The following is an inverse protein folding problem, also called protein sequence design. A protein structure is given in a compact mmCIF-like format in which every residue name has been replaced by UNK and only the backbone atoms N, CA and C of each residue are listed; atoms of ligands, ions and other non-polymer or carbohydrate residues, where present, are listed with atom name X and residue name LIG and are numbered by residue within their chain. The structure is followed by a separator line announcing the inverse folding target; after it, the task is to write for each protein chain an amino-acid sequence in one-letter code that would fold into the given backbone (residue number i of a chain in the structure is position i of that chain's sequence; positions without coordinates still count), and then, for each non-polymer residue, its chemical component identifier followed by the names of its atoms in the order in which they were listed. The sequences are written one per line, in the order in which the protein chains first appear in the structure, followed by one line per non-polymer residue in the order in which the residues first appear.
data_IF_658319772195
#
_entry.id   IF_658319772195
#
_cell.length_a   1.000
_cell.length_b   1.000
_cell.length_c   1.000
_cell.angle_alpha   90.00
_cell.angle_beta   90.00
_cell.angle_gamma   90.00
#
_symmetry.space_group_name_H-M   'P 1'
#
loop_
_entity.id
_entity.type
_entity.pdbx_description
1 polymer ?
#
# COMPACT_ATOMS: atom_id res chain seq x y z
N UNK A 1 43.64 -23.13 -12.86
CA UNK A 1 42.43 -23.29 -13.13
C UNK A 1 41.47 -23.36 -12.22
N UNK A 2 40.99 -21.87 -12.17
CA UNK A 2 39.90 -20.92 -11.09
C UNK A 2 39.12 -20.17 -12.19
N UNK A 3 38.63 -20.16 -13.08
CA UNK A 3 37.72 -19.66 -13.40
C UNK A 3 35.56 -19.85 -13.67
N UNK A 4 35.65 -21.21 -13.00
CA UNK A 4 34.47 -22.07 -14.02
C UNK A 4 33.22 -21.74 -12.66
N UNK A 5 33.63 -21.42 -11.02
CA UNK A 5 33.22 -21.29 -10.11
C UNK A 5 31.93 -20.35 -10.17
N UNK A 6 33.02 -18.99 -10.56
CA UNK A 6 32.25 -17.87 -10.85
C UNK A 6 30.83 -17.21 -11.68
N UNK A 7 30.56 -18.55 -12.79
CA UNK A 7 29.95 -17.87 -13.69
C UNK A 7 29.22 -18.64 -13.52
N UNK A 8 29.18 -20.03 -12.65
CA UNK A 8 28.15 -21.04 -12.58
C UNK A 8 26.93 -20.24 -11.35
N UNK A 9 27.80 -19.38 -10.36
CA UNK A 9 26.98 -19.27 -9.38
C UNK A 9 26.60 -17.89 -9.74
N UNK A 10 26.86 -16.70 -10.64
CA UNK A 10 25.65 -15.74 -10.90
C UNK A 10 24.79 -16.22 -12.16
N UNK A 11 25.19 -17.40 -12.97
CA UNK A 11 24.03 -17.68 -13.73
C UNK A 11 22.75 -18.67 -12.87
N UNK A 12 22.96 -19.44 -11.61
CA UNK A 12 22.13 -19.75 -11.07
C UNK A 12 20.90 -18.91 -10.29
N UNK A 13 21.90 -17.54 -9.69
CA UNK A 13 21.42 -16.47 -9.40
C UNK A 13 20.53 -15.72 -10.57
N UNK A 14 20.88 -14.98 -11.71
CA UNK A 14 20.43 -15.17 -12.44
C UNK A 14 18.86 -15.64 -13.10
N UNK A 15 19.41 -16.99 -12.98
CA UNK A 15 17.71 -17.77 -12.95
C UNK A 15 16.65 -18.36 -12.11
N UNK A 16 17.44 -17.73 -10.70
CA UNK A 16 15.91 -17.64 -9.74
C UNK A 16 15.49 -16.83 -9.65
N UNK A 17 16.44 -15.58 -9.89
CA UNK A 17 15.28 -14.23 -9.78
C UNK A 17 14.35 -13.76 -11.29
N UNK A 18 14.69 -14.52 -12.16
CA UNK A 18 14.04 -14.60 -13.31
C UNK A 18 13.24 -15.92 -13.15
N UNK A 19 12.73 -16.56 -12.82
CA UNK A 19 11.84 -17.40 -12.44
C UNK A 19 10.69 -17.25 -11.07
N UNK A 20 11.52 -16.08 -10.13
CA UNK A 20 10.81 -15.52 -9.27
C UNK A 20 10.01 -14.55 -9.84
N UNK A 21 9.74 -13.28 -10.20
CA UNK A 21 9.50 -12.21 -11.61
C UNK A 21 8.48 -13.06 -12.30
N UNK A 22 8.68 -14.38 -13.50
CA UNK A 22 7.86 -14.97 -13.74
C UNK A 22 6.35 -15.56 -13.34
N UNK A 23 6.87 -16.17 -12.21
CA UNK A 23 5.89 -16.56 -11.41
C UNK A 23 4.49 -15.33 -11.08
N UNK A 24 5.51 -14.36 -10.30
CA UNK A 24 4.61 -13.29 -9.82
C UNK A 24 3.78 -12.96 -10.55
N UNK A 25 4.20 -12.40 -12.18
CA UNK A 25 3.94 -11.77 -13.42
C UNK A 25 2.32 -12.78 -13.71
N UNK A 26 2.91 -13.91 -13.30
CA UNK A 26 1.66 -15.36 -13.68
C UNK A 26 0.36 -14.56 -12.99
N UNK A 27 0.05 -14.93 -11.97
CA UNK A 27 -0.55 -14.91 -10.42
C UNK A 27 -0.92 -13.60 -10.49
N UNK A 28 -0.22 -12.29 -11.20
CA UNK A 28 -1.33 -10.97 -11.35
C UNK A 28 -2.02 -11.18 -12.26
N UNK A 29 -1.75 -11.54 -13.71
CA UNK A 29 -2.42 -11.85 -14.80
C UNK A 29 -3.63 -12.74 -14.76
N UNK A 30 -3.27 -13.74 -13.45
CA UNK A 30 -5.05 -15.28 -13.70
C UNK A 30 -5.56 -13.95 -12.34
N UNK A 31 -5.16 -13.10 -11.62
CA UNK A 31 -6.15 -12.72 -10.42
C UNK A 31 -6.49 -11.27 -11.36
N UNK A 32 -6.28 -10.88 -12.71
CA UNK A 32 -6.48 -9.84 -13.11
C UNK A 32 -7.91 -10.54 -14.05
N UNK A 33 -7.91 -11.81 -14.49
CA UNK A 33 -8.39 -12.41 -15.67
C UNK A 33 -9.64 -11.92 -15.54
N UNK A 34 -10.17 -11.36 -16.87
CA UNK A 34 -11.75 -11.21 -17.29
C UNK A 34 -12.03 -10.41 -16.00
N UNK A 35 -11.48 -9.76 -15.50
CA UNK A 35 -11.82 -7.90 -15.11
C UNK A 35 -11.83 -7.24 -15.78
N UNK A 36 -12.68 -6.15 -15.90
CA UNK A 36 -13.25 -4.90 -16.51
C UNK A 36 -12.43 -4.07 -16.49
N UNK A 37 -11.65 -3.38 -17.37
CA UNK A 37 -11.07 -2.09 -17.32
C UNK A 37 -11.04 -0.94 -16.82
N UNK A 38 -10.38 -0.08 -16.08
CA UNK A 38 -10.41 0.82 -14.98
C UNK A 38 -11.62 2.08 -15.82
N UNK A 39 -12.26 2.73 -14.73
CA UNK A 39 -13.42 3.34 -15.61
C UNK A 39 -12.68 4.71 -15.68
N UNK A 40 -11.44 5.63 -15.40
CA UNK A 40 -10.44 5.79 -15.93
C UNK A 40 -9.05 6.11 -15.83
N UNK A 41 -7.89 5.82 -16.57
CA UNK A 41 -6.27 5.79 -16.59
C UNK A 41 -6.44 7.53 -16.76
N UNK A 42 -5.52 7.47 -15.39
CA UNK A 42 -5.30 9.63 -15.41
C UNK A 42 -3.95 9.91 -15.42
N UNK A 43 -2.92 10.66 -15.83
CA UNK A 43 -1.32 11.05 -15.62
C UNK A 43 -1.65 12.25 -14.87
N UNK A 44 -1.45 11.90 -13.08
CA UNK A 44 -1.44 12.85 -12.68
C UNK A 44 -0.47 13.54 -11.93
N UNK A 45 0.85 13.36 -12.30
CA UNK A 45 1.99 14.17 -12.55
C UNK A 45 2.93 13.95 -13.58
N UNK A 46 2.52 14.34 -14.65
CA UNK A 46 2.83 14.51 -16.11
C UNK A 46 4.39 14.32 -16.36
N UNK A 47 4.98 15.39 -15.48
CA UNK A 47 6.61 15.34 -15.28
C UNK A 47 7.59 14.23 -14.99
N UNK A 48 7.16 13.94 -14.44
CA UNK A 48 7.05 12.28 -14.15
C UNK A 48 6.82 10.92 -14.50
N UNK A 49 5.94 11.09 -15.18
CA UNK A 49 5.73 9.86 -16.19
C UNK A 49 4.24 9.43 -15.72
N UNK A 50 3.92 9.92 -14.35
CA UNK A 50 3.30 8.97 -13.50
C UNK A 50 1.37 9.19 -13.61
N UNK A 51 0.77 7.49 -13.19
CA UNK A 51 -0.63 7.64 -13.88
C UNK A 51 -1.31 6.92 -12.54
N UNK A 52 -2.23 6.75 -12.33
CA UNK A 52 -3.60 6.40 -11.74
C UNK A 52 -4.65 6.04 -12.51
N UNK A 53 -4.89 5.20 -12.11
CA UNK A 53 -6.40 4.17 -12.40
C UNK A 53 -7.65 4.41 -11.53
N UNK A 54 -8.46 4.67 -11.84
CA UNK A 54 -9.62 4.86 -11.38
C UNK A 54 -10.80 3.78 -11.29
N UNK A 55 -11.48 3.19 -10.02
CA UNK A 55 -12.27 1.94 -9.85
C UNK A 55 -13.76 2.77 -9.04
N UNK A 56 -14.97 3.33 -10.37
CA UNK A 56 -16.44 3.94 -9.37
C UNK A 56 -16.39 2.66 -8.84
N UNK A 57 -17.54 2.94 -7.57
CA UNK A 57 -18.30 2.30 -6.67
C UNK A 57 -19.31 2.01 -8.07
N UNK A 58 -19.31 0.49 -7.85
CA UNK A 58 -20.42 -0.24 -8.38
C UNK A 58 -21.71 -0.33 -7.75
N UNK A 59 -22.16 0.24 -6.41
CA UNK A 59 -23.24 0.12 -5.69
C UNK A 59 -24.00 1.73 -6.09
N UNK A 60 -25.13 1.91 -6.37
CA UNK A 60 -25.85 2.58 -6.35
C UNK A 60 -26.26 2.98 -4.64
N UNK A 61 -26.05 4.37 -4.47
CA UNK A 61 -25.92 5.17 -3.53
C UNK A 61 -26.19 6.32 -3.26
N UNK A 62 -27.08 7.16 -2.75
CA UNK A 62 -27.06 8.28 -3.07
C UNK A 62 -26.14 9.41 -1.95
N UNK A 63 -25.32 8.59 -1.23
CA UNK A 63 -24.37 8.96 -0.39
C UNK A 63 -23.07 8.67 -1.31
N UNK A 64 -22.52 10.14 -1.15
CA UNK A 64 -20.60 9.60 -1.80
C UNK A 64 -20.14 8.55 -1.07
N UNK A 65 -19.14 7.81 -1.55
CA UNK A 65 -18.60 6.73 -1.41
C UNK A 65 -17.29 7.36 -0.79
N UNK A 66 -16.58 6.35 0.21
CA UNK A 66 -15.56 6.66 1.01
C UNK A 66 -14.60 6.29 -0.36
N UNK A 67 -13.54 7.05 -0.48
CA UNK A 67 -12.10 7.15 -1.42
C UNK A 67 -11.47 6.39 -0.91
N UNK A 68 -10.46 5.25 -1.52
CA UNK A 68 -9.16 4.94 -1.11
C UNK A 68 -8.23 4.85 -1.89
N UNK A 69 -6.86 5.34 -1.89
CA UNK A 69 -6.00 5.86 -2.56
C UNK A 69 -5.06 4.47 -2.40
N UNK A 70 -4.61 3.10 -3.03
CA UNK A 70 -4.09 2.48 -3.02
C UNK A 70 -2.58 1.84 -3.49
N UNK A 71 -1.62 1.92 -2.74
CA UNK A 71 -0.48 2.00 -3.53
C UNK A 71 0.36 0.26 -3.35
N UNK A 72 1.05 -0.12 -4.28
CA UNK A 72 1.22 -1.41 -4.53
C UNK A 72 2.52 -2.24 -3.35
N UNK A 73 2.56 -3.38 -3.68
CA UNK A 73 4.19 -3.82 -3.18
C UNK A 73 4.77 -3.73 -4.14
N UNK A 74 6.36 -4.18 -4.17
CA UNK A 74 7.22 -4.71 -5.06
C UNK A 74 8.74 -3.96 -4.21
N UNK A 75 9.11 -4.00 -2.79
CA UNK A 75 10.20 -3.78 -2.54
C UNK A 75 10.81 -2.33 -2.97
N UNK A 76 9.53 -1.43 -3.25
CA UNK A 76 10.21 -0.18 -3.98
C UNK A 76 11.14 -0.24 -5.08
N UNK A 77 10.85 -1.36 -5.50
CA UNK A 77 11.98 -1.68 -6.52
C UNK A 77 11.06 -2.14 -7.88
N UNK A 78 9.95 -2.38 -7.80
CA UNK A 78 8.88 -2.84 -8.88
C UNK A 78 7.26 -2.76 -8.51
N UNK A 79 6.65 -3.25 -9.66
CA UNK A 79 4.88 -3.07 -8.96
C UNK A 79 4.53 -1.81 -9.92
N UNK A 80 3.65 -2.41 -10.57
CA UNK A 80 2.48 -1.45 -11.37
C UNK A 80 0.82 -1.51 -11.07
N UNK A 81 0.57 -0.53 -11.15
CA UNK A 81 -1.03 -0.39 -10.87
C UNK A 81 -2.17 -1.04 -11.55
N UNK A 82 -1.43 -1.71 -12.87
CA UNK A 82 -2.66 -2.88 -13.88
C UNK A 82 -2.27 -4.24 -12.90
N UNK A 83 -1.23 -4.30 -12.30
CA UNK A 83 -1.13 -5.20 -11.77
C UNK A 83 -1.93 -5.84 -10.29
N UNK A 84 -2.51 -4.77 -9.70
CA UNK A 84 -3.26 -4.55 -8.51
C UNK A 84 -4.62 -4.10 -8.90
N UNK A 85 -5.05 -4.54 -10.18
CA UNK A 85 -6.52 -3.99 -10.67
C UNK A 85 -7.47 -4.97 -10.23
N UNK A 86 -7.00 -6.11 -9.61
CA UNK A 86 -7.70 -6.86 -8.91
C UNK A 86 -8.75 -6.10 -7.39
N UNK A 87 -7.15 -5.72 -6.91
CA UNK A 87 -7.75 -4.60 -5.77
C UNK A 87 -8.22 -3.45 -5.82
N UNK A 88 -8.61 -2.74 -6.92
CA UNK A 88 -9.13 -1.54 -7.48
C UNK A 88 -10.92 -2.33 -7.53
N UNK A 89 -10.85 -2.86 -8.21
CA UNK A 89 -12.16 -3.87 -8.87
C UNK A 89 -13.00 -4.48 -7.59
N UNK A 90 -12.18 -4.94 -6.72
CA UNK A 90 -12.71 -5.49 -5.28
C UNK A 90 -13.50 -4.30 -4.22
N UNK A 91 -12.50 -3.42 -4.12
CA UNK A 91 -13.26 -2.24 -3.55
C UNK A 91 -14.43 -1.29 -4.18
N UNK A 92 -14.61 -1.26 -5.43
CA UNK A 92 -15.67 -0.53 -6.38
C UNK A 92 -16.79 -1.62 -6.06
N UNK A 93 -16.46 -2.39 -6.60
CA UNK A 93 -17.83 -3.68 -6.18
C UNK A 93 -18.47 -3.76 -4.79
N UNK A 94 -17.74 -3.36 -3.79
CA UNK A 94 -18.17 -3.22 -2.36
C UNK A 94 -18.14 -1.38 -2.31
N UNK A 95 -18.63 -0.35 -3.22
CA UNK A 95 -19.31 0.80 -2.55
C UNK A 95 -18.18 1.44 -2.53
N UNK A 96 -16.61 1.26 -2.52
CA UNK A 96 -15.70 2.07 -2.58
C UNK A 96 -15.28 2.79 -3.76
N UNK A 97 -14.97 4.19 -3.54
CA UNK A 97 -14.05 4.60 -4.57
C UNK A 97 -12.36 4.33 -4.46
N UNK A 98 -11.87 3.54 -5.40
CA UNK A 98 -10.84 2.99 -5.48
C UNK A 98 -9.72 3.66 -6.83
N UNK A 99 -9.04 4.27 -6.22
CA UNK A 99 -7.59 4.81 -6.95
C UNK A 99 -6.26 3.97 -6.67
N UNK A 100 -6.05 3.40 -7.66
CA UNK A 100 -4.68 2.69 -7.42
C UNK A 100 -3.87 3.37 -8.80
N UNK A 101 -2.55 4.03 -7.54
CA UNK A 101 -1.81 4.60 -7.91
C UNK A 101 0.09 4.68 -8.25
N UNK A 102 0.38 4.56 -9.66
CA UNK A 102 1.87 4.37 -9.46
C UNK A 102 2.73 5.36 -8.76
N UNK A 103 3.84 4.80 -8.40
CA UNK A 103 4.76 5.83 -7.56
C UNK A 103 5.61 5.54 -8.24
N UNK A 104 7.21 5.90 -8.55
CA UNK A 104 8.59 5.80 -8.93
C UNK A 104 8.98 5.19 -8.27
N UNK A 105 9.68 3.69 -8.99
CA UNK A 105 10.53 2.32 -8.05
C UNK A 105 11.90 2.80 -8.46
N UNK A 106 12.82 2.63 -7.56
CA UNK A 106 14.32 2.26 -7.37
C UNK A 106 14.53 1.58 -8.97
N UNK A 107 15.66 1.93 -9.82
CA UNK A 107 16.29 3.12 -9.52
C UNK A 107 15.99 4.61 -10.69
N UNK A 108 14.72 4.75 -10.83
CA UNK A 108 14.26 5.56 -10.63
C UNK A 108 14.10 6.75 -9.80
N UNK A 109 14.25 6.27 -8.83
CA UNK A 109 14.12 7.29 -7.66
C UNK A 109 14.68 6.63 -6.23
N UNK A 110 15.20 6.96 -5.14
CA UNK A 110 14.74 6.63 -3.86
C UNK A 110 14.46 7.26 -2.73
N UNK A 111 14.07 7.15 -1.42
CA UNK A 111 13.51 7.79 -0.66
C UNK A 111 14.39 8.89 -0.49
N UNK A 112 13.23 9.44 -0.51
CA UNK A 112 11.83 9.95 0.06
C UNK A 112 10.89 9.92 -1.23
N UNK A 113 11.51 10.03 -2.65
CA UNK A 113 10.60 10.49 -3.87
C UNK A 113 9.61 9.62 -4.29
N UNK A 114 9.65 8.17 -3.61
CA UNK A 114 8.37 7.34 -3.88
C UNK A 114 7.27 7.61 -3.02
N UNK A 115 7.62 8.27 -1.59
CA UNK A 115 6.56 8.91 -0.58
C UNK A 115 6.00 10.25 -1.37
N UNK A 116 6.83 10.79 -1.71
CA UNK A 116 6.52 12.04 -2.80
C UNK A 116 5.92 11.85 -3.31
N UNK A 117 5.70 10.86 -4.35
CA UNK A 117 5.17 10.48 -5.17
C UNK A 117 3.66 10.32 -4.95
N UNK A 118 3.39 9.64 -3.49
CA UNK A 118 2.51 8.92 -3.37
C UNK A 118 1.60 10.33 -2.79
N UNK A 119 2.23 11.55 -2.04
CA UNK A 119 1.63 12.92 -1.45
C UNK A 119 0.98 13.33 -2.59
N UNK A 120 1.81 13.16 -3.75
CA UNK A 120 1.22 13.90 -5.04
C UNK A 120 0.05 13.07 -5.95
N UNK A 121 -0.19 11.95 -5.67
CA UNK A 121 -1.47 10.95 -5.90
C UNK A 121 -2.80 11.37 -4.92
N UNK A 122 -2.29 11.16 -3.72
CA UNK A 122 -3.20 11.69 -2.83
C UNK A 122 -3.83 12.91 -2.57
N UNK A 123 -3.40 14.23 -3.15
CA UNK A 123 -3.72 15.38 -3.33
C UNK A 123 -4.63 15.45 -4.72
N UNK A 124 -4.20 14.54 -5.27
CA UNK A 124 -5.08 14.60 -6.80
C UNK A 124 -6.13 14.02 -6.73
N UNK A 125 -6.05 12.94 -6.05
CA UNK A 125 -7.49 11.93 -5.25
C UNK A 125 -8.13 12.85 -4.69
N UNK A 126 -7.81 13.74 -3.82
CA UNK A 126 -8.73 14.86 -2.70
C UNK A 126 -9.40 15.58 -3.76
N UNK A 127 -8.99 16.09 -4.29
CA UNK A 127 -8.83 17.38 -5.47
C UNK A 127 -10.14 16.69 -6.44
N UNK A 128 -10.35 15.47 -6.77
CA UNK A 128 -11.18 15.09 -7.90
C UNK A 128 -12.13 13.56 -7.44
N UNK A 129 -12.12 13.38 -6.17
CA UNK A 129 -12.94 12.35 -5.76
C UNK A 129 -14.22 12.67 -6.16
N UNK A 130 -14.89 13.78 -5.87
CA UNK A 130 -16.28 13.99 -6.26
C UNK A 130 -16.75 13.51 -7.58
N UNK A 131 -15.94 13.82 -8.55
CA UNK A 131 -16.11 13.67 -10.28
C UNK A 131 -16.26 12.58 -10.16
N UNK A 132 -15.83 11.45 -9.27
CA UNK A 132 -15.93 9.85 -9.61
C UNK A 132 -16.95 9.42 -8.87
N UNK A 133 -18.00 10.09 -7.63
CA UNK A 133 -18.55 9.51 -6.84
C UNK A 133 -17.98 9.30 -5.57
N UNK A 134 -16.67 9.68 -5.15
CA UNK A 134 -16.52 9.72 -4.01
C UNK A 134 -16.49 11.09 -3.08
N UNK A 135 -16.12 10.83 -1.48
CA UNK A 135 -16.45 11.93 -0.27
C UNK A 135 -15.01 12.22 -0.28
N UNK A 136 -14.56 13.41 -0.99
CA UNK A 136 -12.86 14.02 -0.30
C UNK A 136 -13.25 13.91 1.00
N UNK A 137 -14.16 14.02 2.31
CA UNK A 137 -14.29 14.11 3.51
C UNK A 137 -14.25 12.46 3.74
N UNK A 138 -14.05 11.85 3.09
CA UNK A 138 -14.08 10.26 3.81
C UNK A 138 -12.54 9.53 2.59
N UNK A 139 -11.58 10.32 2.61
CA UNK A 139 -9.81 9.73 2.45
C UNK A 139 -9.14 9.03 2.71
N UNK A 140 -8.93 7.63 2.27
CA UNK A 140 -7.81 6.85 3.20
C UNK A 140 -6.98 6.56 2.12
N UNK A 141 -5.73 6.29 2.76
CA UNK A 141 -4.60 5.90 1.91
C UNK A 141 -4.87 4.16 2.62
N UNK A 142 -4.29 3.51 1.69
CA UNK A 142 -4.04 2.15 1.36
C UNK A 142 -2.96 1.46 0.88
N UNK A 143 -2.10 0.47 1.17
CA UNK A 143 -0.72 -0.10 0.51
C UNK A 143 -0.74 -1.57 1.36
N UNK A 144 0.39 -2.31 0.41
CA UNK A 144 0.63 -3.96 0.81
C UNK A 144 2.14 -3.53 0.56
N UNK A 145 2.66 -4.31 1.89
CA UNK A 145 4.40 -4.11 1.67
C UNK A 145 4.60 -3.22 1.55
N UNK A 146 5.89 -2.56 0.84
CA UNK A 146 6.23 -1.41 0.43
C UNK A 146 5.55 -0.40 0.32
N UNK A 147 3.84 -0.47 -0.37
CA UNK A 147 2.89 0.66 -0.52
C UNK A 147 2.26 0.58 0.89
N UNK A 148 2.63 -0.13 2.24
CA UNK A 148 1.94 -0.07 3.12
C UNK A 148 2.49 0.71 4.07
N UNK A 149 3.97 0.89 3.85
CA UNK A 149 5.15 1.77 4.56
C UNK A 149 4.97 2.95 3.88
N UNK A 150 4.85 3.23 2.56
CA UNK A 150 4.51 4.80 1.86
C UNK A 150 2.97 5.25 2.58
N UNK A 151 2.28 4.40 2.78
CA UNK A 151 0.63 4.51 3.23
C UNK A 151 0.70 5.40 4.69
N UNK A 152 1.08 4.35 5.84
CA UNK A 152 1.85 4.96 7.02
C UNK A 152 2.50 6.10 7.05
N UNK A 153 3.38 6.03 6.32
CA UNK A 153 4.12 7.79 5.98
C UNK A 153 3.19 8.78 5.77
N UNK A 154 2.36 8.74 5.21
CA UNK A 154 1.57 9.59 4.29
C UNK A 154 0.82 10.18 5.43
N UNK A 155 0.00 9.13 6.53
CA UNK A 155 -0.74 9.30 8.03
C UNK A 155 0.46 9.51 9.56
N UNK A 156 1.51 9.05 9.12
CA UNK A 156 2.15 9.73 10.36
C UNK A 156 3.59 10.78 10.32
N UNK A 157 4.07 11.29 9.35
CA UNK A 157 4.84 11.88 8.63
C UNK A 157 3.70 13.34 8.46
N UNK A 158 3.73 14.42 8.57
CA UNK A 158 3.02 15.62 8.21
C UNK A 158 3.36 16.54 6.99
N UNK A 159 5.12 16.20 6.30
CA UNK A 159 5.49 17.25 5.72
C UNK A 159 5.46 16.47 3.94
N UNK A 160 5.16 15.40 3.84
CA UNK A 160 4.48 14.69 2.88
C UNK A 160 3.02 15.34 2.00
N UNK A 161 2.33 15.33 2.66
CA UNK A 161 1.18 16.20 2.70
C UNK A 161 1.41 17.51 2.63
N UNK A 162 1.45 18.29 3.18
CA UNK A 162 2.35 19.89 3.79
C UNK A 162 2.40 20.49 2.52
N UNK A 163 3.36 19.71 1.86
CA UNK A 163 3.94 19.91 0.31
C UNK A 163 3.00 20.19 -0.77
N UNK A 164 1.51 19.76 -0.40
CA UNK A 164 0.91 20.12 -1.14
C UNK A 164 -0.29 20.60 -0.82
N UNK A 165 -0.32 21.30 0.61
CA UNK A 165 -1.38 22.16 1.08
C UNK A 165 -2.29 21.51 1.89
N UNK A 166 -1.63 20.36 2.22
CA UNK A 166 -2.93 19.51 2.86
C UNK A 166 -2.38 19.10 4.39
N UNK A 167 -3.11 18.55 5.28
CA UNK A 167 -2.61 18.29 6.16
C UNK A 167 -3.48 16.99 7.04
N UNK A 168 -2.63 15.86 7.39
CA UNK A 168 -3.00 14.21 7.78
C UNK A 168 -3.93 14.16 8.17
N UNK A 169 -4.59 15.40 8.76
CA UNK A 169 -6.10 15.19 9.34
C UNK A 169 -7.44 14.92 7.71
N UNK A 170 -6.87 15.91 6.58
CA UNK A 170 -7.54 14.91 5.28
C UNK A 170 -7.74 13.67 5.04
N UNK A 171 -6.76 12.87 5.68
CA UNK A 171 -6.64 11.48 5.45
C UNK A 171 -7.76 11.00 6.75
N UNK A 172 -8.64 10.28 6.59
CA UNK A 172 -10.17 9.77 7.24
C UNK A 172 -9.58 8.42 7.91
N UNK A 173 -8.09 7.61 7.09
CA UNK A 173 -7.94 6.84 8.04
C UNK A 173 -6.43 5.96 7.13
N UNK A 174 -5.91 5.03 7.69
CA UNK A 174 -4.98 4.37 6.86
C UNK A 174 -4.98 3.06 6.70
N UNK A 175 -4.81 2.23 5.70
CA UNK A 175 -4.70 0.71 5.85
C UNK A 175 -3.31 -0.02 5.30
N UNK A 176 -2.95 -0.52 6.34
CA UNK A 176 -1.84 -0.95 6.50
C UNK A 176 -1.69 -2.35 6.03
N UNK A 177 -1.34 -3.15 4.63
CA UNK A 177 -1.50 -4.87 4.49
C UNK A 177 -0.30 -5.17 4.40
N UNK A 178 0.69 -6.00 5.58
CA UNK A 178 1.70 -6.59 5.69
C UNK A 178 2.98 -5.41 5.08
N UNK A 179 2.94 -4.08 6.21
CA UNK A 179 3.72 -3.30 6.32
C UNK A 179 5.10 -3.36 6.45
N UNK A 180 5.85 -3.08 6.48
CA UNK A 180 7.12 -2.46 7.66
C UNK A 180 7.38 -1.22 8.22
N UNK A 181 7.53 -0.96 9.27
CA UNK A 181 7.31 0.17 10.07
C UNK A 181 8.19 0.41 10.69
N UNK A 182 8.88 -0.14 11.62
CA UNK A 182 10.37 -0.19 12.16
C UNK A 182 10.89 -1.31 11.07
N UNK A 183 11.78 -1.26 10.15
CA UNK A 183 12.77 -2.54 9.68
C UNK A 183 14.06 -1.87 9.60
N UNK A 184 14.75 -3.13 9.06
CA UNK A 184 16.04 -2.72 8.88
C UNK A 184 16.41 -2.60 7.40
N UNK A 185 17.57 -1.78 7.55
CA UNK A 185 17.48 -1.17 5.69
C UNK A 185 18.91 -1.95 5.82
N UNK A 186 18.86 -3.47 4.97
CA UNK A 186 20.20 -3.90 4.90
C UNK A 186 20.31 -4.45 3.39
N UNK A 187 21.16 -5.13 3.29
CA UNK A 187 21.57 -5.25 1.15
C UNK A 187 20.90 -4.90 0.39
N UNK A 188 19.73 -5.55 -0.82
CA UNK A 188 19.68 -4.47 -1.57
C UNK A 188 18.85 -3.66 -1.45
N UNK A 189 17.88 -3.20 -0.47
CA UNK A 189 17.43 -1.99 0.47
C UNK A 189 18.37 -0.60 0.33
N UNK A 190 19.04 -0.92 0.64
CA UNK A 190 20.79 0.00 1.42
C UNK A 190 20.28 1.05 -0.17
N UNK A 191 20.33 0.78 -1.29
CA UNK A 191 20.16 1.92 -2.44
C UNK A 191 18.90 2.22 -2.63
N UNK A 192 17.92 1.93 -2.04
CA UNK A 192 16.79 2.23 -2.12
C UNK A 192 16.67 3.33 -1.15
N UNK A 193 16.99 3.35 0.05
CA UNK A 193 17.11 4.30 0.70
C UNK A 193 17.96 5.48 0.84
N UNK A 194 18.97 5.06 0.30
CA UNK A 194 20.39 6.58 -0.12
C UNK A 194 20.92 5.80 1.28
N UNK A 195 21.53 7.12 1.91
CA UNK A 195 22.69 7.52 2.89
C UNK A 195 22.23 7.28 4.13
N UNK A 196 22.75 6.25 5.12
CA UNK A 196 22.54 5.82 6.28
C UNK A 196 21.55 6.54 7.43
N UNK A 197 22.24 7.78 7.17
CA UNK A 197 21.64 9.08 7.82
C UNK A 197 20.26 9.26 7.48
N UNK A 198 19.45 9.34 6.78
CA UNK A 198 18.05 9.35 6.45
C UNK A 198 17.11 7.81 6.81
N UNK A 199 17.96 6.78 6.91
CA UNK A 199 17.16 5.73 7.44
C UNK A 199 16.28 5.90 8.37
N UNK A 200 16.14 6.39 9.63
CA UNK A 200 15.40 6.88 10.42
C UNK A 200 14.24 7.35 10.04
N UNK A 201 14.21 8.13 9.02
CA UNK A 201 13.25 8.97 8.23
C UNK A 201 12.13 8.54 7.64
N UNK A 202 12.72 6.88 6.86
CA UNK A 202 11.79 6.24 6.70
C UNK A 202 11.19 4.84 6.93
N UNK A 203 11.20 5.64 8.42
CA UNK A 203 10.29 4.12 9.58
C UNK A 203 9.00 5.52 9.72
N UNK A 204 8.25 5.00 10.03
CA UNK A 204 6.71 5.01 10.02
C UNK A 204 6.21 5.56 11.40
N UNK A 205 6.90 4.53 12.50
CA UNK A 205 6.86 4.81 13.82
C UNK A 205 7.71 6.43 14.61
N UNK A 206 8.79 5.90 13.75
CA UNK A 206 9.57 7.26 14.67
C UNK A 206 8.67 8.62 14.43
N UNK A 207 7.42 8.63 13.59
CA UNK A 207 6.75 10.09 13.65
C UNK A 207 5.22 9.72 14.68
N UNK A 208 5.18 8.56 14.93
CA UNK A 208 3.91 8.46 16.00
C UNK A 208 4.03 9.68 17.01
N UNK A 209 3.03 10.63 17.27
CA UNK A 209 2.81 11.63 18.12
C UNK A 209 1.19 11.76 18.40
N UNK A 210 0.08 10.92 18.62
CA UNK A 210 -1.37 10.85 18.56
C UNK A 210 -2.00 11.87 17.84
N UNK A 211 -1.54 12.29 17.38
CA UNK A 211 -2.14 12.93 16.02
C UNK A 211 -2.42 12.45 14.79
N UNK A 212 -2.62 11.19 14.68
CA UNK A 212 -2.50 10.22 13.50
C UNK A 212 -4.15 10.30 13.10
N UNK A 213 -4.26 9.93 12.05
CA UNK A 213 -5.97 9.17 11.57
C UNK A 213 -5.82 7.99 11.59
N UNK A 214 -6.73 7.04 12.13
CA UNK A 214 -6.76 5.98 12.39
C UNK A 214 -6.30 5.21 11.70
N UNK A 215 -5.69 4.05 12.17
CA UNK A 215 -4.94 3.19 11.43
C UNK A 215 -5.74 1.61 11.37
N UNK A 216 -6.20 1.28 10.38
CA UNK A 216 -6.11 -0.48 10.16
C UNK A 216 -4.71 -0.89 9.49
N UNK A 217 -4.64 -2.31 10.80
CA UNK A 217 -3.08 -2.96 10.53
C UNK A 217 -3.74 -4.24 10.03
N UNK A 218 -3.66 -4.93 9.04
CA UNK A 218 -3.77 -6.69 8.74
C UNK A 218 -2.72 -7.03 7.92
N UNK A 219 -1.99 -8.46 9.36
CA UNK A 219 -0.66 -8.95 9.06
C UNK A 219 -1.06 -10.33 8.87
N UNK A 220 -0.52 -11.24 8.28
CA UNK A 220 -0.39 -12.58 8.06
C UNK A 220 0.77 -12.80 9.64
N UNK A 221 0.49 -13.49 10.12
CA UNK A 221 1.02 -14.14 11.39
C UNK A 221 2.18 -14.97 11.07
N UNK A 222 2.25 -15.53 10.16
CA UNK A 222 2.81 -16.82 9.44
C UNK A 222 4.26 -15.72 8.36
N UNK A 223 4.24 -14.61 8.02
CA UNK A 223 4.83 -13.68 7.44
C UNK A 223 6.45 -13.71 7.76
N UNK A 224 7.52 -13.98 6.61
CA UNK A 224 8.88 -14.46 6.45
C UNK A 224 9.31 -13.68 6.03
N UNK A 225 8.44 -12.20 5.50
CA UNK A 225 9.10 -11.36 4.54
C UNK A 225 9.48 -10.19 5.05
N UNK A 226 8.12 -9.47 5.38
CA UNK A 226 8.01 -8.77 6.73
C UNK A 226 7.56 -9.22 7.69
N UNK A 227 8.01 -9.30 9.04
CA UNK A 227 7.96 -9.75 10.67
C UNK A 227 6.65 -8.68 10.65
N UNK A 228 5.45 -9.58 11.45
CA UNK A 228 4.36 -9.15 11.85
C UNK A 228 4.57 -8.59 13.06
N UNK A 229 5.93 -8.11 14.00
CA UNK A 229 5.88 -7.31 14.92
C UNK A 229 5.89 -5.91 14.34
N UNK A 230 6.45 -5.59 13.28
CA UNK A 230 6.22 -4.40 13.21
C UNK A 230 4.67 -3.82 13.22
N UNK A 231 3.70 -4.45 12.53
CA UNK A 231 2.11 -4.07 12.52
C UNK A 231 1.88 -4.39 14.18
N UNK A 232 2.92 -5.09 14.84
CA UNK A 232 2.08 -4.82 16.06
C UNK A 232 2.90 -3.54 16.94
N UNK A 233 4.07 -3.22 16.86
CA UNK A 233 4.80 -2.37 17.56
C UNK A 233 3.97 -1.13 17.35
N UNK A 234 3.99 -0.93 15.59
CA UNK A 234 3.15 0.60 15.31
C UNK A 234 1.63 0.70 15.74
N UNK A 235 0.71 -0.44 16.05
CA UNK A 235 -0.31 -0.51 16.25
C UNK A 235 -0.42 -0.15 17.94
N UNK A 236 0.76 -0.56 18.66
CA UNK A 236 0.90 -0.69 20.26
C UNK A 236 1.12 1.23 20.36
N UNK A 237 1.89 1.49 19.57
CA UNK A 237 2.73 2.62 20.07
C UNK A 237 1.17 3.81 19.25
N UNK A 238 0.98 3.85 17.99
CA UNK A 238 -0.13 4.73 18.02
C UNK A 238 -1.37 4.55 19.14
N UNK A 239 -1.75 3.58 19.82
CA UNK A 239 -2.36 3.43 21.10
C UNK A 239 -2.26 4.16 22.23
N UNK A 240 -1.14 3.74 22.40
CA UNK A 240 0.37 4.53 23.46
C UNK A 240 -0.32 5.96 23.80
N UNK A 241 0.25 6.58 22.40
CA UNK A 241 0.00 8.11 22.23
C UNK A 241 -1.17 8.31 21.81
N UNK A 242 -2.48 7.78 22.06
CA UNK A 242 -3.81 8.04 22.16
C UNK A 242 -4.39 8.48 21.27
N UNK A 243 -3.84 7.78 20.25
CA UNK A 243 -4.15 7.59 18.72
C UNK A 243 -5.75 6.30 18.37
N UNK A 244 -5.64 5.93 17.54
CA UNK A 244 -6.84 4.82 17.20
C UNK A 244 -5.94 3.92 16.28
N UNK A 245 -5.83 2.80 16.54
CA UNK A 245 -5.36 1.77 15.71
C UNK A 245 -6.21 0.50 16.09
N UNK A 246 -6.27 -0.40 14.94
CA UNK A 246 -7.05 -2.23 14.88
C UNK A 246 -5.55 -2.62 14.56
N UNK A 247 -5.59 -3.68 14.82
CA UNK A 247 -5.07 -4.65 14.10
C UNK A 247 -5.79 -6.40 14.09
N UNK A 248 -5.15 -7.03 12.61
CA UNK A 248 -6.19 -7.73 12.12
C UNK A 248 -4.89 -9.61 12.09
N UNK A 249 -4.67 -9.76 12.86
CA UNK A 249 -3.64 -10.84 12.49
C UNK A 249 -4.31 -12.12 11.88
N UNK A 250 -3.72 -12.49 10.74
CA UNK A 250 -4.06 -13.90 10.08
C UNK A 250 -3.45 -14.78 10.38
N UNK A 251 -4.11 -15.74 11.43
CA UNK A 251 -2.78 -16.43 12.06
C UNK A 251 -2.19 -17.94 11.09
N UNK A 252 -2.24 -18.43 9.99
CA UNK A 252 -2.20 -19.17 9.22
C UNK A 252 -1.52 -18.24 7.86
N UNK A 253 -1.61 -16.74 8.05
CA UNK A 253 -1.08 -15.85 6.14
C UNK A 253 0.06 -15.49 6.60
N UNK A 254 0.61 -15.63 5.45
CA UNK A 254 2.03 -15.54 4.94
C UNK A 254 1.89 -13.78 4.59
N UNK A 255 3.09 -13.38 3.85
CA UNK A 255 3.10 -12.18 3.51
C UNK A 255 1.95 -11.55 2.49
N UNK A 256 1.54 -12.60 1.48
CA UNK A 256 0.44 -11.70 0.93
C UNK A 256 -0.72 -12.23 0.96
N UNK A 257 -1.44 -12.64 2.69
CA UNK A 257 -2.24 -13.25 3.14
C UNK A 257 -3.72 -11.98 2.78
N UNK A 258 -2.94 -10.66 3.12
CA UNK A 258 -4.00 -9.85 3.29
C UNK A 258 -4.56 -9.19 1.58
N UNK A 259 -3.82 -9.67 0.73
CA UNK A 259 -4.07 -9.46 -0.86
C UNK A 259 -4.68 -10.50 -1.05
N UNK A 260 -5.13 -11.80 -0.55
CA UNK A 260 -5.39 -12.83 -1.01
C UNK A 260 -6.79 -12.97 -0.05
N UNK A 261 -7.47 -12.09 0.64
CA UNK A 261 -8.48 -12.11 1.47
C UNK A 261 -9.10 -10.67 0.47
N UNK A 262 -8.57 -10.05 -0.51
CA UNK A 262 -9.02 -9.02 -1.49
C UNK A 262 -8.89 -9.94 -2.84
N UNK A 263 -8.70 -10.54 -2.97
CA UNK A 263 -8.33 -11.19 -4.58
C UNK A 263 -9.52 -12.32 -4.22
N UNK A 264 -9.51 -13.35 -3.01
CA UNK A 264 -10.51 -14.46 -3.00
C UNK A 264 -11.10 -14.76 -1.63
N UNK A 265 -12.41 -13.49 -0.98
CA UNK A 265 -12.91 -13.72 0.16
C UNK A 265 -12.60 -14.67 0.68
N UNK A 266 -13.19 -15.83 0.07
CA UNK A 266 -13.18 -17.48 0.60
C UNK A 266 -11.79 -17.81 1.52
N UNK A 267 -10.85 -17.22 1.27
CA UNK A 267 -9.23 -17.83 1.83
C UNK A 267 -9.12 -16.83 2.62
N UNK A 268 -9.38 -15.80 3.62
CA UNK A 268 -9.20 -14.74 4.83
C UNK A 268 -10.32 -14.06 4.47
N UNK A 269 -11.25 -15.27 5.15
CA UNK A 269 -12.45 -14.20 5.23
C UNK A 269 -12.82 -13.32 5.88
N UNK A 270 -11.72 -12.52 6.86
CA UNK A 270 -12.33 -11.98 7.43
C UNK A 270 -11.13 -10.47 7.26
N UNK A 271 -10.42 -10.57 5.83
CA UNK A 271 -9.76 -9.34 5.28
C UNK A 271 -10.73 -8.30 5.21
N UNK A 272 -11.95 -8.28 4.48
CA UNK A 272 -12.42 -7.75 2.88
C UNK A 272 -13.83 -7.16 3.97
N UNK A 273 -14.24 -7.80 5.10
CA UNK A 273 -15.39 -7.21 5.88
C UNK A 273 -14.87 -6.28 6.83
N UNK A 274 -13.42 -6.59 7.04
CA UNK A 274 -12.59 -5.48 8.35
C UNK A 274 -12.37 -4.30 7.42
N UNK A 275 -11.73 -4.27 6.41
CA UNK A 275 -11.42 -3.19 5.78
C UNK A 275 -12.73 -2.27 5.69
N UNK A 276 -13.67 -2.87 5.02
CA UNK A 276 -14.90 -2.40 4.51
C UNK A 276 -15.65 -1.81 5.96
N UNK A 277 -15.26 -2.44 7.13
CA UNK A 277 -16.16 -1.76 8.66
C UNK A 277 -15.30 -0.62 9.07
N UNK A 278 -13.88 -0.62 8.30
CA UNK A 278 -12.87 0.84 8.79
C UNK A 278 -13.58 1.75 8.57
N UNK A 279 -13.31 1.43 6.88
CA UNK A 279 -14.05 2.82 5.96
C UNK A 279 -15.32 3.23 5.96
N UNK A 280 -16.30 2.65 7.29
CA UNK A 280 -17.45 2.88 7.42
C UNK A 280 -17.72 3.70 8.65
N UNK A 281 -16.15 4.08 9.48
CA UNK A 281 -16.28 4.04 11.05
C UNK A 281 -17.32 3.19 11.73
N UNK A 282 -17.27 1.87 11.32
CA UNK A 282 -17.81 0.74 11.60
C UNK A 282 -17.10 -0.20 13.06
N UNK A 283 -17.51 -1.06 14.27
CA UNK A 283 -16.62 -1.87 14.98
C UNK A 283 -16.39 -2.79 14.01
N UNK A 284 -14.66 -3.42 14.35
CA UNK A 284 -14.77 -5.07 13.68
C UNK A 284 -15.92 -5.52 13.76
N UNK A 285 -16.17 -6.86 12.46
CA UNK A 285 -16.66 -7.55 12.38
C UNK A 285 -16.48 -8.64 13.51
N UNK A 286 -17.60 -8.95 14.13
CA UNK A 286 -17.50 -10.32 15.55
C UNK A 286 -16.69 -11.35 15.00
#
# INVERSE_FOLDING_TARGET
MRPLRHFIAASVLAITTLITTGCESLLFRFANRGLAAPEASVTYAPDLGLALDVYRPQQVSDQPAPTVVFFYGGGWQRGTRQQYQFVGRRLAQNGVLAIVADYRTYPATTFPGFVEDAAHAVAWSHRNAARYGGDPGKLFVAGHSAGAQIAALLGTDPRYLAAHGLEPSVLAGVVGLSGPYDFEITGRYQPVFGPQAQWSQAQAINYVDGQEPPFLLIHGAQDRVVEARDSRQLSALLRQEGGSARLLLLPEGGHSAPLMGLYDPDREADVLPAILAFLRGEPPPA
#
